data_IF_333233563468
#
_entry.id   IF_333233563468
#
_cell.length_a   1.000
_cell.length_b   1.000
_cell.length_c   1.000
_cell.angle_alpha   90.00
_cell.angle_beta   90.00
_cell.angle_gamma   90.00
#
_symmetry.space_group_name_H-M   'P 1'
#
loop_
_entity.id
_entity.type
_entity.pdbx_description
1 polymer ?
#
# COMPACT_ATOMS: atom_id res chain seq x y z
N UNK A 1 9.12 26.72 66.77
CA UNK A 1 8.14 26.15 66.45
C UNK A 1 7.60 26.44 65.04
N UNK A 2 7.38 25.51 64.21
CA UNK A 2 6.77 25.37 63.15
C UNK A 2 5.38 25.43 62.75
N UNK A 3 5.14 26.03 62.42
CA UNK A 3 3.07 26.19 62.17
C UNK A 3 3.08 25.29 61.23
N UNK A 4 2.17 23.87 61.62
CA UNK A 4 1.79 22.73 60.85
C UNK A 4 0.65 23.64 60.05
N UNK A 5 -0.08 24.39 59.57
CA UNK A 5 -0.46 24.97 59.21
C UNK A 5 -0.51 25.93 57.62
N UNK A 6 0.56 25.62 57.37
CA UNK A 6 1.28 26.24 56.26
C UNK A 6 1.97 25.05 55.57
N UNK A 7 1.90 23.65 55.44
CA UNK A 7 1.82 22.49 55.22
C UNK A 7 1.28 22.09 54.57
N UNK A 8 -0.25 22.56 54.88
CA UNK A 8 -1.41 21.69 54.10
C UNK A 8 -2.12 22.41 53.12
N UNK A 9 -1.44 23.85 52.91
CA UNK A 9 -1.98 24.91 51.75
C UNK A 9 -1.05 24.53 50.23
N UNK A 10 0.05 23.97 50.70
CA UNK A 10 1.20 23.68 49.69
C UNK A 10 0.95 22.83 48.77
N UNK A 11 0.45 21.26 49.73
CA UNK A 11 -0.01 19.86 49.23
C UNK A 11 -1.07 20.38 48.10
N UNK A 12 -2.08 21.16 48.63
CA UNK A 12 -3.30 20.96 47.45
C UNK A 12 -3.08 21.72 46.25
N UNK A 13 -1.84 22.45 45.99
CA UNK A 13 -2.10 23.34 44.65
C UNK A 13 -0.95 22.46 43.83
N UNK A 14 -0.49 21.74 44.45
CA UNK A 14 0.37 20.53 43.30
C UNK A 14 -0.61 19.33 43.56
N UNK A 15 -1.58 19.23 43.86
CA UNK A 15 -2.62 17.99 43.28
C UNK A 15 -3.28 18.51 42.44
N UNK A 16 -3.73 19.32 42.11
CA UNK A 16 -4.75 19.64 40.69
C UNK A 16 -3.67 20.52 39.89
N UNK A 17 -2.30 20.29 39.25
CA UNK A 17 -1.93 20.17 38.23
C UNK A 17 -1.54 18.62 37.41
N UNK A 18 -1.94 17.79 38.03
CA UNK A 18 -1.90 16.26 37.54
C UNK A 18 -3.14 15.66 36.86
N UNK A 19 -4.25 16.47 36.87
CA UNK A 19 -5.14 15.79 35.94
C UNK A 19 -5.13 16.59 34.48
N UNK A 20 -3.99 17.26 33.81
CA UNK A 20 -4.59 18.07 32.38
C UNK A 20 -3.86 16.77 31.56
N UNK A 21 -3.16 15.61 32.25
CA UNK A 21 -2.61 14.87 30.91
C UNK A 21 -3.34 13.90 30.60
N UNK A 22 -4.40 13.28 29.86
CA UNK A 22 -4.73 12.32 29.12
C UNK A 22 -6.36 13.02 28.56
N UNK A 23 -6.56 13.81 27.67
CA UNK A 23 -7.41 13.78 26.66
C UNK A 23 -7.17 13.01 25.36
N UNK A 24 -7.26 11.71 26.50
CA UNK A 24 -7.32 10.99 25.04
C UNK A 24 -8.97 10.59 24.01
N UNK A 25 -8.84 11.51 23.02
CA UNK A 25 -10.03 11.61 22.55
C UNK A 25 -10.60 10.59 22.42
N UNK A 26 -11.88 9.86 22.86
CA UNK A 26 -12.21 8.79 22.19
C UNK A 26 -12.72 9.19 20.84
N UNK A 27 -11.75 7.52 20.40
CA UNK A 27 -11.89 7.20 19.12
C UNK A 27 -13.58 7.07 18.69
N UNK A 28 -14.17 7.51 18.02
CA UNK A 28 -15.25 6.90 17.30
C UNK A 28 -15.90 5.68 16.77
N UNK A 29 -16.20 4.76 17.50
CA UNK A 29 -15.81 3.58 17.09
C UNK A 29 -16.73 3.56 15.55
N UNK A 30 -17.23 4.36 15.24
CA UNK A 30 -18.57 4.90 13.95
C UNK A 30 -17.27 5.38 12.76
N UNK A 31 -15.97 6.12 13.29
CA UNK A 31 -15.03 6.72 12.24
C UNK A 31 -13.71 5.75 11.69
N UNK A 32 -13.38 5.76 10.83
CA UNK A 32 -12.36 4.77 9.93
C UNK A 32 -11.47 6.04 9.29
N UNK A 33 -10.22 5.97 9.13
CA UNK A 33 -9.50 6.38 8.06
C UNK A 33 -8.88 5.63 7.44
N UNK A 34 -8.94 4.83 6.07
CA UNK A 34 -8.82 4.17 4.99
C UNK A 34 -7.81 5.03 3.57
N UNK A 35 -6.93 4.24 3.71
CA UNK A 35 -5.81 5.00 2.68
C UNK A 35 -6.11 4.08 1.50
N UNK A 36 -5.92 4.74 0.12
CA UNK A 36 -6.28 4.52 -1.03
C UNK A 36 -5.36 5.35 -2.23
N UNK A 37 -5.02 4.80 -3.18
CA UNK A 37 -4.64 5.30 -4.35
C UNK A 37 -5.62 6.05 -5.11
N UNK A 38 -4.70 7.54 -5.53
CA UNK A 38 -5.12 8.46 -6.42
C UNK A 38 -5.52 7.64 -7.45
N UNK A 39 -6.89 7.85 -8.23
CA UNK A 39 -7.08 7.30 -9.53
C UNK A 39 -8.52 6.54 -9.52
N UNK A 40 -8.51 5.52 -10.42
CA UNK A 40 -9.69 4.71 -10.36
C UNK A 40 -10.16 3.91 -8.74
N UNK A 41 -8.91 3.22 -8.52
CA UNK A 41 -9.31 2.92 -7.10
C UNK A 41 -10.15 3.61 -6.00
N UNK A 42 -9.59 5.31 -6.30
CA UNK A 42 -9.83 6.22 -5.41
C UNK A 42 -11.41 6.20 -5.45
N UNK A 43 -11.89 6.28 -6.72
CA UNK A 43 -13.14 6.56 -7.41
C UNK A 43 -14.37 5.13 -6.89
N UNK A 44 -13.79 3.77 -6.83
CA UNK A 44 -14.35 3.09 -6.15
C UNK A 44 -14.50 3.08 -4.57
N UNK A 45 -13.70 3.70 -3.96
CA UNK A 45 -13.68 4.18 -2.55
C UNK A 45 -14.55 4.95 -2.36
N UNK A 46 -14.36 5.79 -3.18
CA UNK A 46 -15.81 6.67 -2.61
C UNK A 46 -17.12 6.03 -2.77
N UNK A 47 -17.55 5.21 -4.06
CA UNK A 47 -18.78 4.16 -3.54
C UNK A 47 -18.94 3.75 -2.75
N UNK A 48 -17.66 2.82 -2.21
CA UNK A 48 -17.89 2.27 -1.12
C UNK A 48 -18.19 2.73 -0.11
N UNK A 49 -17.46 4.10 0.51
CA UNK A 49 -17.75 5.56 1.48
C UNK A 49 -19.32 5.66 1.66
N UNK A 50 -19.57 5.84 0.17
CA UNK A 50 -21.55 6.09 0.77
C UNK A 50 -22.37 5.03 0.91
N UNK A 51 -22.20 3.33 1.13
CA UNK A 51 -22.68 2.37 1.07
C UNK A 51 -22.04 1.64 2.27
N UNK A 52 -21.40 2.36 2.70
CA UNK A 52 -20.81 2.52 4.32
C UNK A 52 -21.93 3.34 5.19
N UNK A 53 -21.74 4.69 5.02
CA UNK A 53 -22.70 5.47 5.51
C UNK A 53 -23.87 5.18 5.29
N UNK A 54 -24.29 5.05 4.09
CA UNK A 54 -25.91 4.77 4.08
C UNK A 54 -26.38 3.53 4.83
N UNK A 55 -25.39 2.37 4.47
CA UNK A 55 -25.52 1.27 5.24
C UNK A 55 -25.72 0.64 6.46
N UNK A 56 -24.89 1.30 7.24
CA UNK A 56 -24.23 0.91 8.29
C UNK A 56 -23.69 2.05 9.28
N UNK A 57 -24.40 3.67 8.87
CA UNK A 57 -23.62 4.63 9.46
C UNK A 57 -22.13 4.72 10.14
N UNK A 58 -21.29 3.94 9.36
CA UNK A 58 -19.89 4.34 9.60
C UNK A 58 -19.39 5.23 8.58
N UNK A 59 -18.80 6.32 9.26
CA UNK A 59 -18.07 7.45 8.75
C UNK A 59 -16.79 7.08 8.40
N UNK A 60 -16.68 7.30 6.72
CA UNK A 60 -15.18 6.81 6.04
C UNK A 60 -14.56 8.16 5.69
N UNK A 61 -13.28 8.50 6.05
CA UNK A 61 -12.24 8.82 5.98
C UNK A 61 -10.91 8.90 4.62
N UNK A 62 -11.25 9.12 3.85
CA UNK A 62 -10.48 8.47 2.21
C UNK A 62 -9.17 9.31 2.87
N UNK A 63 -7.79 8.56 2.73
CA UNK A 63 -6.72 9.11 2.60
C UNK A 63 -6.10 9.05 1.45
N UNK A 64 -5.70 9.75 0.81
CA UNK A 64 -5.29 9.11 -0.49
C UNK A 64 -3.67 9.80 -1.08
N UNK A 65 -2.94 8.20 -1.26
CA UNK A 65 -1.93 8.35 -2.16
C UNK A 65 -1.67 8.70 -3.48
N UNK A 66 -0.16 9.19 -3.88
CA UNK A 66 0.38 9.14 -5.48
C UNK A 66 1.07 7.70 -5.55
N UNK A 67 1.71 6.86 -4.15
CA UNK A 67 2.26 6.15 -4.21
C UNK A 67 2.44 4.81 -3.82
N UNK A 68 2.87 3.42 -3.53
CA UNK A 68 3.17 2.68 -2.92
C UNK A 68 3.68 2.34 -1.57
N UNK A 69 4.80 2.96 -1.24
CA UNK A 69 5.19 2.97 -0.29
C UNK A 69 4.99 3.36 1.01
N UNK A 70 4.34 4.35 0.79
CA UNK A 70 3.73 5.45 1.62
C UNK A 70 2.47 5.01 2.71
N UNK A 71 1.04 4.10 2.23
CA UNK A 71 0.15 3.89 2.32
C UNK A 71 0.77 2.40 3.65
N UNK A 72 1.82 1.96 3.47
CA UNK A 72 1.48 0.92 4.41
C UNK A 72 2.71 1.62 5.51
N UNK A 73 3.66 2.07 5.65
CA UNK A 73 4.26 3.27 6.61
C UNK A 73 3.29 3.87 7.37
N UNK A 74 2.01 4.70 6.71
CA UNK A 74 1.28 5.19 7.28
C UNK A 74 0.51 4.53 8.21
N UNK A 75 -0.38 3.17 7.81
CA UNK A 75 -0.93 2.16 8.33
C UNK A 75 0.07 1.43 9.79
N UNK A 76 1.24 1.31 9.13
CA UNK A 76 2.07 0.75 10.39
C UNK A 76 2.31 1.82 11.58
N UNK A 77 2.09 3.09 11.15
CA UNK A 77 2.39 4.28 12.46
C UNK A 77 0.69 4.47 12.97
N UNK A 78 0.00 4.07 12.40
CA UNK A 78 -1.27 4.27 12.76
C UNK A 78 -2.19 5.84 12.52
N UNK A 79 -1.59 6.40 11.73
CA UNK A 79 -2.04 7.42 10.45
C UNK A 79 -3.39 7.06 10.18
N UNK A 80 -3.38 6.02 9.34
CA UNK A 80 -5.01 5.39 8.82
C UNK A 80 -5.35 3.97 9.11
N UNK A 81 -6.49 3.73 9.58
CA UNK A 81 -6.55 2.01 10.14
C UNK A 81 -6.43 0.61 9.64
N UNK A 82 -6.64 1.14 8.56
CA UNK A 82 -6.96 0.21 7.09
C UNK A 82 -6.34 0.85 5.57
N UNK A 83 -5.78 0.32 4.56
CA UNK A 83 -5.78 1.06 3.39
C UNK A 83 -5.99 -0.14 2.44
N UNK A 84 -6.39 0.15 1.29
CA UNK A 84 -7.13 -1.37 -0.29
C UNK A 84 -6.30 -0.83 -0.91
N UNK A 85 -5.12 -1.06 -1.05
CA UNK A 85 -4.75 -0.73 -2.38
C UNK A 85 -3.37 -2.02 -3.28
N UNK A 86 -3.55 -2.97 -2.19
CA UNK A 86 -2.25 -3.94 -2.67
C UNK A 86 -2.81 -5.41 -2.69
N UNK A 87 -1.84 -6.25 -3.36
CA UNK A 87 -1.99 -7.32 -3.30
C UNK A 87 -1.01 -8.08 -2.70
N UNK A 88 -1.51 -9.54 -2.18
CA UNK A 88 -0.82 -10.32 -1.28
C UNK A 88 1.16 -10.26 -1.53
N UNK A 89 1.53 -10.66 -2.36
CA UNK A 89 2.80 -10.87 -2.92
C UNK A 89 3.36 -9.28 -2.52
N UNK A 90 2.92 -8.38 -2.31
CA UNK A 90 3.17 -7.02 -2.08
C UNK A 90 3.24 -6.37 -0.83
N UNK A 91 2.28 -6.96 0.13
CA UNK A 91 2.31 -7.02 1.67
C UNK A 91 3.51 -8.04 2.70
N UNK A 92 3.44 -9.27 1.58
CA UNK A 92 4.58 -10.32 1.91
C UNK A 92 5.73 -9.92 1.98
N UNK A 93 6.65 -8.61 0.44
CA UNK A 93 7.66 -8.80 0.67
C UNK A 93 7.98 -7.27 1.92
N UNK A 94 6.47 -6.15 1.56
CA UNK A 94 6.67 -5.16 2.50
C UNK A 94 7.38 -5.62 3.74
N UNK A 95 6.26 -6.54 4.30
CA UNK A 95 6.51 -7.16 5.84
C UNK A 95 7.90 -7.58 5.78
N UNK A 96 8.39 -8.53 4.85
CA UNK A 96 10.03 -8.91 4.70
C UNK A 96 11.00 -7.81 5.00
N UNK A 97 10.89 -7.01 4.14
CA UNK A 97 11.75 -5.73 3.94
C UNK A 97 11.40 -4.86 5.03
N UNK A 98 10.54 -4.49 5.80
CA UNK A 98 10.09 -3.25 6.99
C UNK A 98 9.90 -4.05 7.87
N UNK A 99 9.54 -4.91 8.50
CA UNK A 99 9.40 -5.60 9.36
C UNK A 99 7.85 -5.30 10.30
N UNK A 100 7.09 -4.75 9.29
CA UNK A 100 5.95 -4.36 9.52
C UNK A 100 4.65 -5.57 10.40
N UNK A 101 3.76 -5.21 11.28
CA UNK A 101 3.10 -6.03 11.74
C UNK A 101 1.40 -6.06 10.94
N UNK A 102 1.59 -6.15 9.48
CA UNK A 102 0.05 -5.68 8.85
C UNK A 102 0.19 -7.16 8.77
N UNK A 103 -1.37 -7.29 8.39
CA UNK A 103 -2.01 -8.75 8.01
C UNK A 103 -3.13 -8.17 7.22
N UNK A 104 -3.67 -8.56 6.10
CA UNK A 104 -4.81 -9.02 5.45
C UNK A 104 -6.30 -9.31 6.51
N UNK A 105 -7.15 -8.28 5.81
CA UNK A 105 -8.02 -8.59 6.66
C UNK A 105 -9.61 -9.12 5.52
N UNK A 106 -9.32 -8.79 4.18
CA UNK A 106 -9.80 -9.36 3.18
C UNK A 106 -8.97 -9.35 1.32
N UNK A 107 -9.64 -9.96 0.31
CA UNK A 107 -9.91 -9.73 -0.53
C UNK A 107 -11.19 -8.96 -1.13
N UNK A 108 -10.79 -7.68 -1.89
CA UNK A 108 -11.29 -6.91 -2.56
C UNK A 108 -11.42 -7.24 -4.18
N UNK A 109 -10.34 -7.32 -5.30
CA UNK A 109 -10.85 -7.13 -6.61
C UNK A 109 -9.85 -7.95 -7.16
N UNK A 110 -9.10 -8.37 -8.35
CA UNK A 110 -8.45 -8.78 -9.17
C UNK A 110 -8.01 -8.39 -10.40
N UNK A 111 -7.46 -7.33 -10.28
CA UNK A 111 -7.41 -6.32 -11.94
C UNK A 111 -6.25 -7.03 -12.92
N UNK A 112 -6.42 -7.77 -13.62
CA UNK A 112 -5.13 -8.47 -14.63
C UNK A 112 -4.35 -7.39 -15.02
N UNK A 113 -2.57 -7.39 -14.92
CA UNK A 113 -1.47 -7.10 -15.79
C UNK A 113 -1.74 -7.23 -17.34
N UNK A 114 -1.58 -6.50 -17.64
CA UNK A 114 -1.66 -5.74 -19.13
C UNK A 114 -0.57 -4.87 -19.75
N UNK A 115 0.09 -5.28 -21.09
CA UNK A 115 0.98 -4.79 -21.73
C UNK A 115 -0.03 -3.82 -22.69
N UNK A 116 0.85 -2.26 -23.11
CA UNK A 116 -0.23 -1.39 -23.67
C UNK A 116 0.80 -0.53 -24.62
N UNK A 117 0.49 -0.35 -25.53
CA UNK A 117 1.16 -0.14 -26.85
C UNK A 117 -0.15 1.49 -27.31
N UNK A 118 0.42 2.59 -27.42
CA UNK A 118 -0.11 3.89 -28.21
C UNK A 118 0.26 3.15 -29.77
N UNK A 119 1.26 2.72 -30.09
CA UNK A 119 2.20 2.30 -31.57
C UNK A 119 1.26 1.35 -32.32
N UNK A 120 1.52 0.36 -31.45
CA UNK A 120 1.24 -1.41 -32.08
C UNK A 120 -0.43 -1.81 -31.77
N UNK A 121 -0.84 -2.31 -32.63
CA UNK A 121 -1.90 -3.46 -32.03
C UNK A 121 -1.75 -4.37 -31.71
N UNK A 122 -0.68 -5.42 -32.32
CA UNK A 122 -0.52 -6.88 -32.04
C UNK A 122 1.28 -7.09 -31.53
N UNK A 123 1.62 -8.08 -31.20
CA UNK A 123 2.78 -8.27 -30.73
C UNK A 123 3.46 -8.97 -31.36
N UNK A 124 3.33 -8.86 -32.87
CA UNK A 124 4.00 -9.15 -34.60
C UNK A 124 4.33 -8.22 -34.68
N UNK A 125 4.01 -7.00 -34.43
CA UNK A 125 4.35 -5.82 -35.17
C UNK A 125 5.21 -5.13 -33.38
N UNK A 126 5.87 -5.62 -32.59
CA UNK A 126 6.65 -5.56 -31.55
C UNK A 126 8.23 -5.50 -32.52
N UNK A 127 8.76 -4.40 -32.61
CA UNK A 127 10.24 -4.17 -33.49
C UNK A 127 11.49 -5.00 -32.30
N UNK A 128 12.51 -5.49 -33.12
CA UNK A 128 13.68 -5.39 -32.71
C UNK A 128 14.36 -4.39 -32.06
N UNK A 129 14.66 -4.40 -31.12
CA UNK A 129 15.40 -3.38 -29.97
C UNK A 129 14.34 -2.59 -29.28
N UNK A 130 12.82 -2.91 -29.67
CA UNK A 130 11.79 -1.80 -28.66
C UNK A 130 12.26 -1.88 -27.23
N UNK A 131 11.77 -0.37 -26.75
CA UNK A 131 11.69 -0.45 -25.35
C UNK A 131 10.29 -1.03 -25.00
N UNK A 132 10.56 -1.74 -23.61
CA UNK A 132 9.45 -1.96 -22.75
C UNK A 132 9.62 -1.78 -21.65
N UNK A 133 8.60 -0.85 -20.73
CA UNK A 133 8.37 -0.34 -19.51
C UNK A 133 8.02 -1.59 -18.65
N UNK A 134 8.35 -1.43 -17.76
CA UNK A 134 7.86 -2.64 -17.21
C UNK A 134 8.19 -1.91 -15.20
N UNK A 135 7.44 -2.12 -14.45
CA UNK A 135 7.41 -1.29 -12.61
C UNK A 135 9.18 -2.18 -12.16
N UNK A 136 9.31 -1.37 -11.34
CA UNK A 136 10.73 -0.94 -10.64
C UNK A 136 10.61 -1.71 -9.31
N UNK A 137 9.38 -1.97 -8.75
CA UNK A 137 8.79 -2.40 -7.27
C UNK A 137 9.20 -4.39 -7.84
N UNK A 138 9.30 -4.89 -6.82
CA UNK A 138 9.91 -6.38 -6.94
C UNK A 138 8.53 -6.72 -6.99
N UNK A 139 7.83 -7.56 -7.12
CA UNK A 139 6.75 -8.25 -6.92
C UNK A 139 6.26 -7.80 -8.29
N UNK A 140 5.88 -6.79 -8.36
CA UNK A 140 5.00 -6.59 -10.16
C UNK A 140 5.98 -5.73 -11.39
N UNK A 141 7.60 -5.82 -10.99
CA UNK A 141 8.35 -6.57 -11.79
C UNK A 141 8.56 -8.01 -12.30
N UNK A 142 8.72 -8.58 -11.10
CA UNK A 142 8.09 -9.91 -11.55
C UNK A 142 7.06 -10.44 -11.82
N UNK A 143 6.39 -9.48 -11.62
CA UNK A 143 4.57 -10.07 -12.04
C UNK A 143 4.45 -9.55 -13.92
N UNK A 144 5.54 -8.89 -14.03
CA UNK A 144 5.51 -8.69 -15.36
C UNK A 144 6.45 -9.11 -16.48
N UNK A 145 7.75 -9.50 -16.02
CA UNK A 145 8.40 -10.24 -16.42
C UNK A 145 8.26 -12.06 -16.58
N UNK A 146 6.91 -12.49 -15.67
CA UNK A 146 6.31 -13.21 -15.67
C UNK A 146 5.50 -13.54 -17.33
N UNK A 147 4.77 -12.30 -17.42
CA UNK A 147 3.83 -11.88 -18.52
C UNK A 147 4.18 -11.99 -19.32
N UNK A 148 5.42 -11.48 -19.88
CA UNK A 148 6.53 -10.90 -20.90
C UNK A 148 7.08 -13.05 -21.69
N UNK A 149 7.34 -13.36 -20.41
CA UNK A 149 7.83 -15.07 -20.71
C UNK A 149 6.16 -15.38 -21.26
N UNK A 150 5.11 -15.69 -20.50
CA UNK A 150 3.54 -16.07 -21.01
C UNK A 150 3.95 -15.61 -22.32
N UNK A 151 3.89 -14.55 -22.77
CA UNK A 151 3.56 -14.23 -24.07
C UNK A 151 4.78 -14.64 -25.19
N UNK A 152 5.92 -14.87 -24.54
CA UNK A 152 6.61 -15.48 -25.77
C UNK A 152 7.97 -14.67 -25.66
N UNK A 153 8.08 -13.65 -25.41
CA UNK A 153 9.12 -12.32 -25.91
C UNK A 153 10.25 -12.56 -24.85
N UNK A 154 10.32 -13.07 -23.93
CA UNK A 154 11.33 -13.51 -23.10
C UNK A 154 11.22 -14.78 -22.47
N UNK A 155 12.86 -15.18 -22.41
CA UNK A 155 12.54 -16.86 -21.42
C UNK A 155 13.27 -16.15 -19.68
N UNK A 156 12.96 -16.66 -18.77
CA UNK A 156 13.25 -16.61 -17.44
C UNK A 156 14.00 -17.89 -16.96
N UNK A 157 14.80 -17.84 -16.01
CA UNK A 157 15.68 -18.87 -14.96
C UNK A 157 14.32 -20.11 -14.79
N UNK A 158 14.53 -21.53 -14.70
CA UNK A 158 13.32 -21.68 -14.52
C UNK A 158 13.74 -21.60 -12.94
N UNK A 159 12.97 -22.13 -11.96
CA UNK A 159 12.18 -22.35 -10.57
C UNK A 159 12.73 -20.78 -9.81
N UNK A 160 12.38 -19.84 -10.16
CA UNK A 160 12.61 -18.41 -9.73
C UNK A 160 11.63 -18.55 -8.60
N UNK A 161 10.11 -18.41 -9.29
CA UNK A 161 9.15 -18.72 -8.60
C UNK A 161 8.64 -17.20 -9.16
N UNK A 162 7.71 -16.44 -7.84
CA UNK A 162 7.08 -15.52 -8.20
C UNK A 162 8.17 -13.50 -8.37
N UNK A 163 9.32 -13.73 -8.08
CA UNK A 163 10.49 -12.34 -8.05
C UNK A 163 11.36 -12.80 -8.80
N UNK A 164 11.19 -13.17 -10.45
CA UNK A 164 12.14 -12.74 -10.98
C UNK A 164 12.64 -11.51 -11.76
N UNK A 165 13.95 -11.36 -11.74
CA UNK A 165 14.53 -9.77 -11.77
C UNK A 165 14.88 -9.89 -13.73
N UNK A 166 15.26 -8.85 -14.25
CA UNK A 166 15.83 -8.77 -15.50
C UNK A 166 17.10 -9.30 -16.00
N UNK A 167 18.24 -9.82 -14.34
CA UNK A 167 19.29 -10.52 -14.71
C UNK A 167 18.70 -12.40 -15.06
N UNK A 168 17.38 -12.29 -14.65
CA UNK A 168 16.94 -13.73 -14.88
C UNK A 168 16.51 -14.19 -16.07
N UNK A 169 16.73 -13.09 -17.45
CA UNK A 169 16.39 -13.61 -18.56
C UNK A 169 17.22 -14.12 -19.56
N UNK A 170 17.05 -15.36 -19.91
CA UNK A 170 18.08 -16.04 -20.34
C UNK A 170 18.07 -16.20 -22.36
N UNK A 171 16.64 -15.29 -22.38
CA UNK A 171 16.57 -15.73 -24.18
C UNK A 171 15.74 -14.19 -24.12
N UNK A 172 16.12 -13.66 -25.44
CA UNK A 172 15.22 -12.73 -25.80
C UNK A 172 15.47 -12.59 -26.86
N UNK A 173 14.72 -13.06 -28.19
CA UNK A 173 15.12 -12.95 -29.14
C UNK A 173 15.34 -11.66 -30.10
N UNK A 174 13.69 -10.52 -29.63
CA UNK A 174 13.82 -9.12 -30.52
C UNK A 174 14.59 -8.61 -29.57
N UNK A 175 15.85 -9.03 -28.75
CA UNK A 175 16.39 -7.81 -27.95
C UNK A 175 15.81 -6.55 -27.30
N UNK A 176 14.64 -6.84 -27.02
CA UNK A 176 13.63 -6.01 -26.52
C UNK A 176 14.80 -5.37 -25.19
N UNK A 177 14.64 -3.87 -24.98
CA UNK A 177 15.05 -3.02 -24.13
C UNK A 177 13.91 -2.70 -23.00
N UNK A 178 14.31 -3.70 -21.70
CA UNK A 178 13.35 -3.58 -20.67
C UNK A 178 14.19 -2.34 -19.77
N UNK A 179 12.94 -1.43 -19.65
CA UNK A 179 13.35 -0.55 -18.71
C UNK A 179 12.22 -0.56 -17.35
N UNK A 180 12.83 -0.31 -16.19
CA UNK A 180 12.32 -0.31 -14.76
C UNK A 180 11.42 1.50 -14.41
#
# INVERSE_FOLDING_TARGET
MFNFKTIAAVGALIGSLALVGCDQKEKDPNHIKVGVIVGSEQQVAEVAKKVAKDKYGLDVELVTFNDYVLPNEALSKGDIDVNAFQHKPYLDQQIKDRNYKLVPVGSTFVYPIAGYSKKIKSLDQLQNGAQVAIPNDPTNLGRSLLLLQKVGLIKLKDGIGLLPTVLDVVDNPKNIKLVE
#
